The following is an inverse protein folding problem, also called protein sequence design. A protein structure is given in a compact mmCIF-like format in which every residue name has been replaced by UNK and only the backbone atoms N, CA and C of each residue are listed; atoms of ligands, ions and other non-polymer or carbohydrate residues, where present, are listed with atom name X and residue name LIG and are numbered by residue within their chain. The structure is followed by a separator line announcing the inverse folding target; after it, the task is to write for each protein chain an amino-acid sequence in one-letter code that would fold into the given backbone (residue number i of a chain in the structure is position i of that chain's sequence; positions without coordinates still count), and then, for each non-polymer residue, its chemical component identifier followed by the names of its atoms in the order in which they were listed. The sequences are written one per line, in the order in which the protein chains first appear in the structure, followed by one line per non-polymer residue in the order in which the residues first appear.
data_IF_336581094163
#
_entry.id   IF_336581094163
#
_cell.length_a   1.000
_cell.length_b   1.000
_cell.length_c   1.000
_cell.angle_alpha   90.00
_cell.angle_beta   90.00
_cell.angle_gamma   90.00
#
_symmetry.space_group_name_H-M   'P 1'
#
loop_
_entity.id
_entity.type
_entity.pdbx_description
1 polymer ?
#
# COMPACT_ATOMS: atom_id res chain seq x y z
N UNK A 1 -14.89 6.07 24.01
CA UNK A 1 -15.62 5.23 22.98
C UNK A 1 -14.61 4.76 22.46
N UNK A 2 -14.96 3.00 22.52
CA UNK A 2 -13.96 2.31 22.29
C UNK A 2 -13.85 1.70 20.65
N UNK A 3 -13.36 1.96 19.93
CA UNK A 3 -13.16 1.50 18.38
C UNK A 3 -13.17 0.32 18.23
N UNK A 4 -14.50 -0.13 17.51
CA UNK A 4 -15.44 -1.91 17.22
C UNK A 4 -16.24 -1.83 15.89
N UNK A 5 -16.02 -2.80 15.23
CA UNK A 5 -16.93 -2.60 13.99
C UNK A 5 -17.91 -1.46 13.98
N UNK A 6 -18.01 -0.89 12.89
CA UNK A 6 -18.79 0.41 12.41
C UNK A 6 -18.24 1.88 12.89
N UNK A 7 -17.51 1.86 13.81
CA UNK A 7 -17.06 3.01 14.05
C UNK A 7 -16.32 4.11 12.84
N UNK A 8 -16.60 5.18 12.67
CA UNK A 8 -15.82 5.92 12.54
C UNK A 8 -14.45 6.36 12.67
N UNK A 9 -13.61 6.15 12.17
CA UNK A 9 -12.43 6.36 13.10
C UNK A 9 -11.27 7.04 12.38
N UNK A 10 -10.92 8.66 13.31
CA UNK A 10 -10.00 9.42 12.40
C UNK A 10 -8.55 9.28 12.94
N UNK A 11 -7.50 8.60 12.20
CA UNK A 11 -6.01 8.27 12.93
C UNK A 11 -5.01 9.35 12.28
N UNK A 12 -3.74 9.43 12.31
CA UNK A 12 -2.70 9.84 11.86
C UNK A 12 -1.56 8.66 12.32
N UNK A 13 -1.05 8.10 10.82
CA UNK A 13 0.34 6.96 10.66
C UNK A 13 1.15 7.76 10.01
N UNK A 14 2.35 7.22 11.01
CA UNK A 14 3.60 7.22 10.25
C UNK A 14 3.80 5.84 9.98
N UNK A 15 4.33 5.86 8.14
CA UNK A 15 4.49 4.31 7.69
C UNK A 15 6.19 3.94 7.55
N UNK A 16 6.92 3.17 7.73
CA UNK A 16 8.00 2.93 7.55
C UNK A 16 8.34 1.47 7.11
N UNK A 17 9.10 1.34 6.03
CA UNK A 17 9.42 -0.21 5.38
C UNK A 17 10.21 -0.58 6.33
N UNK A 18 10.48 -2.17 6.04
CA UNK A 18 11.78 -3.23 6.87
C UNK A 18 12.93 -2.35 6.81
N UNK A 19 13.70 -1.40 5.96
CA UNK A 19 14.96 -0.38 5.67
C UNK A 19 14.55 0.67 6.44
N UNK A 20 13.83 1.00 7.62
CA UNK A 20 13.31 2.03 8.22
C UNK A 20 13.01 3.47 7.00
N UNK A 21 12.89 3.29 6.17
CA UNK A 21 12.59 4.68 5.05
C UNK A 21 11.28 4.93 5.10
N UNK A 22 10.68 5.99 5.42
CA UNK A 22 9.87 6.97 5.60
C UNK A 22 8.77 6.10 4.04
N UNK A 23 7.51 6.03 4.39
CA UNK A 23 6.79 5.30 3.32
C UNK A 23 5.71 6.55 3.50
N UNK A 24 5.43 6.74 4.72
CA UNK A 24 4.41 7.99 4.59
C UNK A 24 4.77 8.47 6.38
N UNK A 25 4.66 10.41 5.88
CA UNK A 25 5.02 10.89 7.01
C UNK A 25 3.87 11.32 8.24
N UNK A 26 2.56 10.73 7.67
CA UNK A 26 1.34 11.29 8.35
C UNK A 26 1.00 12.41 8.41
N UNK A 27 1.42 13.47 7.15
CA UNK A 27 0.85 14.43 7.12
C UNK A 27 -0.43 14.42 7.12
N UNK A 28 -1.25 14.09 6.43
CA UNK A 28 -3.20 14.20 6.20
C UNK A 28 -3.09 13.20 7.50
N UNK A 29 -4.61 13.64 7.92
CA UNK A 29 -4.96 12.52 9.09
C UNK A 29 -5.74 11.46 7.89
N UNK A 30 -5.98 10.21 8.32
CA UNK A 30 -7.16 9.36 7.70
C UNK A 30 -8.34 8.99 8.50
N UNK A 31 -9.38 9.29 7.66
CA UNK A 31 -10.53 8.83 8.43
C UNK A 31 -11.69 7.72 7.91
N UNK A 32 -11.55 6.58 8.27
CA UNK A 32 -12.18 5.43 7.89
C UNK A 32 -13.17 4.59 8.72
N UNK A 33 -14.03 3.51 7.91
CA UNK A 33 -15.07 2.94 8.72
C UNK A 33 -14.25 1.81 9.43
N UNK A 34 -14.40 1.34 10.67
CA UNK A 34 -13.71 0.19 10.71
C UNK A 34 -14.42 -1.11 10.56
N UNK A 35 -13.72 -2.41 10.56
CA UNK A 35 -13.99 -3.34 9.91
C UNK A 35 -14.79 -3.31 8.73
N UNK A 36 -14.61 -2.56 7.86
CA UNK A 36 -15.16 -2.75 6.27
C UNK A 36 -13.48 -2.92 4.89
N UNK A 37 -12.87 -3.29 5.76
CA UNK A 37 -11.44 -3.20 4.78
C UNK A 37 -11.14 -1.88 4.19
N UNK A 38 -11.35 -0.80 4.80
CA UNK A 38 -10.87 0.37 4.03
C UNK A 38 -9.40 0.63 4.16
N UNK A 39 -8.40 0.02 5.81
CA UNK A 39 -7.46 -0.28 5.24
C UNK A 39 -6.64 -0.96 5.77
N UNK A 40 -5.38 -1.36 5.62
CA UNK A 40 -5.00 -2.93 5.76
C UNK A 40 -5.39 -3.79 6.78
N UNK A 41 -5.18 -4.78 7.27
CA UNK A 41 -5.63 -5.79 7.87
C UNK A 41 -5.02 -5.67 9.36
N UNK A 42 -3.55 -5.37 9.37
CA UNK A 42 -2.70 -5.37 10.58
C UNK A 42 -3.08 -4.01 11.48
N UNK A 43 -3.28 -3.27 10.46
CA UNK A 43 -3.99 -2.22 11.05
C UNK A 43 -5.37 -1.79 12.30
N UNK A 44 -6.11 -2.53 11.35
CA UNK A 44 -7.98 -3.08 11.76
C UNK A 44 -7.42 -3.61 13.22
N UNK A 45 -6.31 -4.95 13.38
CA UNK A 45 -6.18 -5.80 14.52
C UNK A 45 -5.45 -4.81 15.75
N UNK A 46 -4.51 -3.82 15.07
CA UNK A 46 -3.80 -2.95 16.20
C UNK A 46 -5.16 -1.57 16.78
N UNK A 47 -5.78 -1.60 16.27
CA UNK A 47 -6.58 -0.38 16.57
C UNK A 47 -7.84 -0.93 17.21
N UNK A 48 -8.22 -2.02 17.09
CA UNK A 48 -9.45 -2.38 17.83
C UNK A 48 -9.41 -2.47 19.04
N UNK A 49 -10.30 -1.66 20.12
CA UNK A 49 -10.50 -1.53 21.01
C UNK A 49 -9.81 -0.76 21.95
N UNK A 50 -9.03 0.42 20.68
CA UNK A 50 -8.46 1.34 21.57
C UNK A 50 -9.15 2.57 21.61
N UNK A 51 -9.13 3.87 21.90
CA UNK A 51 -9.87 5.23 22.13
C UNK A 51 -8.86 6.21 21.27
N UNK A 52 -9.42 7.20 21.02
CA UNK A 52 -9.07 8.43 21.17
C UNK A 52 -7.94 8.75 22.18
N UNK A 53 -6.80 9.40 21.86
CA UNK A 53 -5.57 9.78 22.06
C UNK A 53 -4.73 8.61 22.72
N UNK A 54 -4.91 7.13 21.75
CA UNK A 54 -4.15 5.99 21.80
C UNK A 54 -2.97 6.58 20.65
N UNK A 55 -1.65 5.94 21.33
CA UNK A 55 -0.38 6.30 20.68
C UNK A 55 0.45 4.58 20.65
N UNK A 56 0.75 4.03 19.53
CA UNK A 56 1.43 3.40 19.58
C UNK A 56 2.50 2.82 18.31
N UNK A 57 3.34 2.51 18.02
CA UNK A 57 4.11 1.46 16.97
C UNK A 57 4.03 0.34 17.37
N UNK A 58 3.64 0.04 15.86
CA UNK A 58 3.71 -1.53 15.33
C UNK A 58 4.25 -2.43 14.63
N UNK A 59 4.66 -3.31 14.26
CA UNK A 59 5.02 -3.82 13.05
C UNK A 59 4.07 -4.89 12.40
N UNK A 60 3.91 -4.51 11.15
CA UNK A 60 3.20 -5.10 10.86
C UNK A 60 3.63 -6.24 9.53
N UNK A 61 2.92 -7.59 9.79
CA UNK A 61 3.72 -8.30 8.39
C UNK A 61 3.05 -7.97 7.32
N UNK A 62 3.90 -7.94 6.08
CA UNK A 62 3.59 -7.72 4.19
C UNK A 62 2.31 -8.81 4.19
N UNK A 63 1.75 -9.49 4.87
CA UNK A 63 0.46 -10.99 4.83
C UNK A 63 -0.59 -9.86 5.30
N UNK A 64 -0.22 -8.85 6.00
CA UNK A 64 -1.32 -8.16 6.64
C UNK A 64 -1.84 -6.78 6.49
N UNK A 65 -0.33 -6.34 5.48
CA UNK A 65 -0.41 -4.87 5.03
C UNK A 65 -0.93 -5.21 3.36
N UNK A 66 -0.17 -4.84 2.87
CA UNK A 66 -0.18 -4.84 1.21
C UNK A 66 0.57 -6.52 0.53
N UNK A 67 -0.40 -7.45 1.07
CA UNK A 67 0.01 -8.78 1.06
C UNK A 67 1.83 -8.79 0.40
N UNK A 68 1.74 -10.29 0.01
CA UNK A 68 3.06 -10.64 -0.17
C UNK A 68 3.39 -10.72 -1.71
N UNK A 69 4.55 -10.30 -1.96
CA UNK A 69 4.66 -10.30 -3.40
C UNK A 69 4.04 -11.70 -3.83
N UNK A 70 3.47 -11.85 -5.08
CA UNK A 70 3.19 -12.74 -6.13
C UNK A 70 3.83 -12.83 -7.21
N UNK A 71 4.40 -13.79 -7.83
CA UNK A 71 5.36 -14.03 -8.77
C UNK A 71 4.57 -13.94 -10.14
N UNK A 72 3.07 -14.61 -9.82
CA UNK A 72 2.45 -14.58 -10.92
C UNK A 72 1.97 -13.28 -11.45
N UNK A 73 1.88 -12.18 -11.39
CA UNK A 73 1.41 -10.95 -11.28
C UNK A 73 3.10 -10.30 -12.70
N UNK A 74 3.78 -10.99 -11.79
CA UNK A 74 5.12 -10.47 -13.29
C UNK A 74 5.28 -11.40 -14.38
N UNK A 75 5.39 -10.67 -15.05
CA UNK A 75 4.95 -10.74 -16.96
C UNK A 75 5.83 -10.38 -17.32
N UNK A 76 6.16 -10.50 -19.06
CA UNK A 76 6.94 -10.03 -19.73
C UNK A 76 5.77 -9.12 -20.76
N UNK A 77 5.85 -8.27 -21.34
CA UNK A 77 5.26 -7.59 -22.22
C UNK A 77 5.40 -7.68 -23.55
N UNK A 78 5.45 -7.56 -24.73
CA UNK A 78 5.66 -7.23 -25.56
C UNK A 78 5.46 -6.15 -26.50
N UNK A 79 6.46 -5.71 -26.94
CA UNK A 79 6.76 -4.03 -27.04
C UNK A 79 5.62 -3.49 -28.05
N UNK A 80 4.83 -4.25 -28.73
CA UNK A 80 3.90 -3.86 -29.62
C UNK A 80 2.30 -3.61 -28.48
N UNK A 81 2.34 -3.84 -26.94
CA UNK A 81 1.17 -3.94 -26.29
C UNK A 81 1.61 -2.64 -25.18
N UNK A 82 3.14 -2.24 -25.78
CA UNK A 82 3.64 -1.11 -24.84
C UNK A 82 3.28 0.42 -25.56
N UNK A 83 3.40 1.49 -24.48
CA UNK A 83 3.24 2.46 -25.39
C UNK A 83 4.28 2.96 -26.16
N UNK A 84 4.34 3.69 -27.55
CA UNK A 84 5.19 3.61 -27.91
C UNK A 84 6.08 4.72 -28.30
N UNK A 85 5.42 5.34 -27.33
CA UNK A 85 6.03 6.96 -27.14
C UNK A 85 6.71 7.60 -25.73
N UNK A 86 6.75 6.22 -25.03
CA UNK A 86 7.24 6.25 -24.07
C UNK A 86 8.82 5.78 -23.51
N UNK A 87 9.29 6.55 -23.19
CA UNK A 87 11.12 5.54 -22.69
C UNK A 87 10.60 4.80 -21.87
N UNK A 88 10.96 3.60 -22.30
CA UNK A 88 10.64 2.83 -20.66
C UNK A 88 12.58 2.54 -20.03
N UNK A 89 11.78 2.41 -18.70
CA UNK A 89 13.21 1.86 -17.89
C UNK A 89 12.91 1.51 -16.89
N UNK A 90 13.75 0.51 -15.78
CA UNK A 90 13.52 0.18 -14.87
C UNK A 90 12.92 0.80 -14.03
N UNK A 91 11.89 0.62 -12.83
CA UNK A 91 11.43 1.47 -12.07
C UNK A 91 10.17 2.40 -12.58
N UNK A 92 10.28 2.39 -14.09
CA UNK A 92 8.63 3.30 -14.10
C UNK A 92 7.58 2.50 -14.03
N UNK A 93 6.51 3.55 -13.59
CA UNK A 93 5.28 2.96 -13.53
C UNK A 93 4.23 3.50 -14.75
N UNK A 94 3.80 2.51 -15.28
CA UNK A 94 2.45 1.84 -16.14
C UNK A 94 1.14 2.31 -15.69
N UNK A 95 0.35 2.84 -15.84
CA UNK A 95 -0.89 2.96 -15.35
C UNK A 95 -2.09 2.75 -16.65
N UNK A 96 -1.94 1.72 -16.86
CA UNK A 96 -3.34 1.01 -18.08
C UNK A 96 -4.83 1.29 -17.71
N UNK A 97 -4.82 2.43 -18.79
CA UNK A 97 -6.42 3.10 -18.73
C UNK A 97 -6.23 4.60 -18.46
N UNK A 98 -5.06 4.91 -17.94
CA UNK A 98 -4.75 6.38 -16.94
C UNK A 98 -5.19 6.52 -15.32
N UNK A 99 -5.36 7.52 -14.92
CA UNK A 99 -4.98 7.83 -13.98
C UNK A 99 -6.15 7.64 -12.93
N UNK A 100 -7.37 7.22 -13.32
CA UNK A 100 -8.35 6.07 -12.99
C UNK A 100 -8.45 4.76 -13.02
N UNK A 101 -7.46 4.21 -14.01
CA UNK A 101 -7.33 2.66 -13.74
C UNK A 101 -6.72 2.01 -12.46
N UNK A 102 -7.43 0.86 -12.41
CA UNK A 102 -6.91 0.23 -11.10
C UNK A 102 -6.03 -0.61 -10.92
N UNK A 103 -5.08 -0.53 -12.48
CA UNK A 103 -3.49 -1.26 -12.59
C UNK A 103 -2.49 -0.65 -12.64
N UNK A 104 -1.52 -0.83 -11.83
CA UNK A 104 0.02 -0.30 -11.90
C UNK A 104 0.81 -1.57 -12.06
N UNK A 105 2.00 -1.19 -13.51
CA UNK A 105 2.78 -1.94 -13.67
C UNK A 105 4.01 -1.46 -13.52
N UNK A 106 4.64 -1.95 -12.58
CA UNK A 106 6.20 -1.39 -12.91
C UNK A 106 6.93 -2.15 -13.50
N UNK A 107 7.85 -1.60 -14.18
CA UNK A 107 9.09 -2.09 -14.92
C UNK A 107 10.05 -2.00 -14.36
N UNK A 108 10.08 -3.62 -14.31
CA UNK A 108 11.06 -4.15 -13.58
C UNK A 108 12.73 -4.06 -14.69
N UNK A 109 12.26 -4.74 -15.53
CA UNK A 109 13.86 -4.85 -16.74
C UNK A 109 13.53 -4.66 -17.91
N UNK A 110 14.20 -4.22 -18.59
CA UNK A 110 13.53 -4.08 -20.34
C UNK A 110 14.37 -5.62 -21.08
N UNK A 111 13.80 -6.27 -22.04
CA UNK A 111 13.83 -7.28 -22.74
C UNK A 111 13.92 -7.05 -24.02
N UNK A 112 14.17 -8.11 -24.47
CA UNK A 112 14.48 -7.93 -25.85
C UNK A 112 13.12 -7.80 -26.92
N UNK A 113 11.91 -8.76 -26.51
CA UNK A 113 10.79 -8.53 -26.66
C UNK A 113 9.90 -7.18 -26.55
N UNK A 114 10.22 -6.60 -25.41
CA UNK A 114 9.64 -5.31 -24.57
C UNK A 114 10.01 -5.25 -23.26
N UNK A 115 9.33 -5.72 -22.08
CA UNK A 115 9.79 -5.13 -20.77
C UNK A 115 9.12 -6.22 -19.59
N UNK A 116 10.09 -6.68 -18.77
CA UNK A 116 9.25 -7.56 -17.73
C UNK A 116 8.46 -6.15 -16.55
N UNK A 117 6.93 -6.59 -16.61
CA UNK A 117 6.21 -5.79 -15.37
C UNK A 117 6.22 -6.78 -14.12
N UNK A 118 5.47 -5.75 -12.91
CA UNK A 118 5.61 -6.09 -12.10
C UNK A 118 3.81 -5.70 -11.80
N UNK A 119 2.65 -6.35 -11.55
CA UNK A 119 1.56 -5.73 -11.12
C UNK A 119 0.88 -6.06 -9.90
N UNK A 120 2.18 -6.41 -8.95
CA UNK A 120 2.03 -6.75 -7.41
C UNK A 120 1.93 -4.80 -6.67
N UNK A 121 1.60 -4.83 -5.85
CA UNK A 121 1.36 -3.19 -5.08
C UNK A 121 2.96 -3.09 -5.06
N UNK A 122 3.53 -1.74 -4.86
CA UNK A 122 5.01 -1.69 -4.75
C UNK A 122 5.20 -1.41 -3.17
N UNK A 123 4.34 -1.61 -2.20
CA UNK A 123 4.62 -2.76 -1.34
C UNK A 123 4.57 -3.55 -0.62
N UNK A 124 4.01 -4.73 -1.86
CA UNK A 124 3.64 -6.18 -1.51
C UNK A 124 5.15 -6.75 -1.51
N UNK A 125 5.07 -7.76 -0.27
CA UNK A 125 6.29 -8.41 0.04
C UNK A 125 6.87 -7.69 1.18
N UNK A 126 6.54 -6.72 1.65
CA UNK A 126 7.15 -5.44 2.42
C UNK A 126 6.60 -5.77 4.07
N UNK A 127 7.26 -5.63 5.19
CA UNK A 127 6.72 -5.84 6.46
C UNK A 127 6.84 -4.26 6.79
N UNK A 128 5.66 -3.81 7.78
CA UNK A 128 5.74 -2.33 7.42
C UNK A 128 5.95 -2.09 9.19
N UNK A 129 6.24 -0.75 9.72
CA UNK A 129 6.25 -0.26 10.65
C UNK A 129 5.26 0.77 11.04
N UNK A 130 3.91 0.81 11.82
CA UNK A 130 3.23 2.27 11.51
C UNK A 130 3.42 2.06 12.90
N UNK A 131 3.40 3.92 12.85
CA UNK A 131 2.92 4.50 14.31
C UNK A 131 2.03 5.34 14.06
N UNK A 132 0.70 4.72 14.71
CA UNK A 132 -0.03 5.60 15.15
C UNK A 132 -0.78 6.44 16.10
N UNK A 133 -1.31 7.16 15.75
CA UNK A 133 -2.14 7.86 16.38
C UNK A 133 -3.53 7.92 16.66
N UNK A 134 -4.39 7.72 17.31
CA UNK A 134 -5.60 7.69 17.30
C UNK A 134 -6.34 9.31 17.65
N UNK A 135 -6.87 9.98 16.66
CA UNK A 135 -6.91 11.44 17.17
C UNK A 135 -8.61 11.49 17.19
N UNK A 136 -9.77 10.48 16.83
CA UNK A 136 -10.91 10.87 16.95
C UNK A 136 -11.90 9.51 16.56
N UNK A 137 -13.02 9.03 17.42
CA UNK A 137 -13.25 7.77 16.80
C UNK A 137 -15.23 8.22 17.64
N UNK A 138 -15.81 7.62 16.42
CA UNK A 138 -17.80 8.15 16.09
C UNK A 138 -18.24 7.23 16.14
#
# INVERSE_FOLDING_TARGET
MLISEGNTVTVRCVLRDSAGQLVDRGEQPLTFKFGRGEVIAGLEAVLHGRGAGYRGRHPIAAADAYGEHRPELVFEAVRENLPPDLALEPGLVLEPGGANGRFRLTVLSLTERGALLDGNHPLAGTDLDVEVSVLEVR
#
